data_IF_122742816179
#
_entry.id   IF_122742816179
#
_cell.length_a   1.000
_cell.length_b   1.000
_cell.length_c   1.000
_cell.angle_alpha   90.00
_cell.angle_beta   90.00
_cell.angle_gamma   90.00
#
_symmetry.space_group_name_H-M   'P 1'
#
loop_
_entity.id
_entity.type
_entity.pdbx_description
1 polymer ?
#
# COMPACT_ATOMS: atom_id res chain seq x y z
N UNK A 1 39.63 -10.30 50.96
CA UNK A 1 39.06 -10.81 49.73
C UNK A 1 37.64 -10.05 48.95
N UNK A 2 37.54 -9.36 48.19
CA UNK A 2 36.73 -8.94 48.08
C UNK A 2 36.40 -9.50 46.59
N UNK A 3 34.74 -9.76 46.96
CA UNK A 3 34.90 -10.71 44.99
C UNK A 3 33.81 -9.58 44.52
N UNK A 4 34.43 -8.99 43.54
CA UNK A 4 33.56 -8.24 42.36
C UNK A 4 32.70 -9.27 41.43
N UNK A 5 31.53 -8.55 41.61
CA UNK A 5 30.65 -9.53 41.07
C UNK A 5 30.56 -8.71 39.62
N UNK A 6 30.57 -9.41 38.07
CA UNK A 6 30.33 -8.14 37.07
C UNK A 6 28.89 -8.54 36.50
N UNK A 7 28.09 -7.69 36.82
CA UNK A 7 26.89 -7.29 35.91
C UNK A 7 26.77 -7.58 34.57
N UNK A 8 26.65 -8.45 33.69
CA UNK A 8 26.72 -8.73 32.54
C UNK A 8 25.50 -8.50 32.15
N UNK A 9 25.14 -6.75 31.66
CA UNK A 9 23.91 -6.15 31.43
C UNK A 9 23.74 -7.33 29.34
N UNK A 10 22.87 -7.96 29.81
CA UNK A 10 22.48 -8.10 28.02
C UNK A 10 21.62 -7.29 26.98
N UNK A 11 22.47 -6.43 26.49
CA UNK A 11 21.59 -5.92 25.42
C UNK A 11 20.66 -7.05 24.96
N UNK A 12 19.59 -7.09 25.15
CA UNK A 12 18.53 -7.67 24.11
C UNK A 12 18.92 -6.60 23.03
N UNK A 13 18.99 -7.40 21.80
CA UNK A 13 18.34 -6.85 20.76
C UNK A 13 17.54 -6.70 20.39
N UNK A 14 16.43 -5.89 20.57
CA UNK A 14 15.53 -6.15 20.01
C UNK A 14 15.31 -6.85 18.42
N UNK A 15 15.35 -7.87 18.30
CA UNK A 15 14.76 -8.76 17.16
C UNK A 15 13.69 -8.08 16.22
N UNK A 16 14.56 -7.35 14.75
CA UNK A 16 13.26 -7.00 13.70
C UNK A 16 13.19 -8.56 13.33
N UNK A 17 11.71 -8.29 13.97
CA UNK A 17 11.07 -9.51 12.81
C UNK A 17 10.79 -9.30 11.73
N UNK A 18 11.77 -10.00 10.96
CA UNK A 18 11.67 -9.90 9.62
C UNK A 18 10.11 -10.44 8.97
N UNK A 19 9.77 -9.07 8.91
CA UNK A 19 8.14 -9.63 8.10
C UNK A 19 8.72 -10.76 6.88
N UNK A 20 7.93 -11.59 6.85
CA UNK A 20 8.28 -12.23 5.95
C UNK A 20 6.88 -12.13 4.81
N UNK A 21 6.62 -11.85 3.74
CA UNK A 21 5.69 -11.89 2.71
C UNK A 21 5.64 -13.05 1.77
N UNK A 22 4.37 -14.04 1.68
CA UNK A 22 4.47 -14.79 0.79
C UNK A 22 4.21 -14.14 -0.38
N UNK A 23 5.26 -14.58 -1.47
CA UNK A 23 5.39 -13.96 -2.72
C UNK A 23 4.84 -15.53 -3.67
N UNK A 24 3.68 -15.04 -4.61
CA UNK A 24 3.35 -16.79 -5.07
C UNK A 24 4.68 -16.78 -5.91
N UNK A 25 4.90 -17.94 -5.85
CA UNK A 25 6.44 -18.99 -6.67
C UNK A 25 6.79 -18.40 -8.26
N UNK A 26 5.44 -18.28 -8.92
CA UNK A 26 5.60 -17.69 -10.42
C UNK A 26 5.98 -16.34 -10.56
N UNK A 27 5.92 -15.34 -9.35
CA UNK A 27 6.18 -13.97 -9.37
C UNK A 27 7.57 -13.91 -8.32
N UNK A 28 8.46 -14.62 -7.61
CA UNK A 28 9.79 -14.75 -7.34
C UNK A 28 10.81 -14.10 -7.56
N UNK A 29 11.06 -14.52 -9.31
CA UNK A 29 12.30 -13.91 -9.83
C UNK A 29 11.53 -12.57 -10.52
N UNK A 30 10.26 -12.33 -10.51
CA UNK A 30 10.22 -10.95 -10.76
C UNK A 30 10.15 -10.05 -9.82
N UNK A 31 9.48 -10.57 -8.72
CA UNK A 31 10.02 -9.47 -7.54
C UNK A 31 11.56 -9.25 -6.60
N UNK A 32 12.78 -10.63 -7.16
CA UNK A 32 13.97 -10.28 -6.74
C UNK A 32 14.39 -9.01 -7.74
N UNK A 33 14.20 -9.41 -9.54
CA UNK A 33 14.04 -7.76 -10.13
C UNK A 33 14.34 -7.23 -9.90
N UNK A 34 12.67 -6.44 -9.11
CA UNK A 34 12.30 -5.54 -8.85
C UNK A 34 12.86 -5.13 -7.89
N UNK A 35 13.30 -5.59 -6.71
CA UNK A 35 14.38 -5.73 -5.80
C UNK A 35 15.79 -5.27 -5.87
N UNK A 36 16.09 -5.85 -6.95
CA UNK A 36 17.66 -5.30 -7.90
C UNK A 36 17.21 -4.03 -8.53
N UNK A 37 15.92 -3.41 -9.15
CA UNK A 37 16.01 -2.04 -9.76
C UNK A 37 15.54 -1.46 -8.98
N UNK A 38 14.66 -1.38 -7.83
CA UNK A 38 14.75 -0.46 -6.77
C UNK A 38 16.57 -0.27 -6.08
N UNK A 39 16.78 -1.02 -5.56
CA UNK A 39 18.47 -1.10 -5.12
C UNK A 39 19.62 -0.14 -6.06
N UNK A 40 19.03 0.00 -7.21
CA UNK A 40 19.79 0.49 -8.26
C UNK A 40 19.38 2.00 -8.27
N UNK A 41 18.31 2.53 -7.48
CA UNK A 41 17.60 3.89 -7.88
C UNK A 41 18.81 4.47 -7.49
N UNK A 42 19.80 4.45 -6.22
CA UNK A 42 20.74 5.31 -5.64
C UNK A 42 21.38 3.83 -4.77
N UNK A 43 22.79 4.79 -4.50
CA UNK A 43 23.98 4.18 -3.88
C UNK A 43 23.34 4.11 -2.44
N UNK A 44 22.47 5.20 -1.74
CA UNK A 44 21.95 4.90 -0.59
C UNK A 44 20.77 4.18 -0.34
N UNK A 45 20.52 3.33 -1.02
CA UNK A 45 18.89 2.39 -1.07
C UNK A 45 19.75 1.97 -0.02
N UNK A 46 18.78 1.28 1.05
CA UNK A 46 19.47 -0.37 1.46
C UNK A 46 18.62 -1.37 0.48
N UNK A 47 19.52 -2.69 0.35
CA UNK A 47 18.84 -3.63 -0.49
C UNK A 47 17.61 -4.75 0.50
N UNK A 48 18.15 -4.94 1.22
CA UNK A 48 16.92 -5.34 2.15
C UNK A 48 15.99 -4.31 2.00
N UNK A 49 15.64 -3.70 2.30
CA UNK A 49 14.36 -2.65 2.16
C UNK A 49 13.90 -2.41 1.06
N UNK A 50 14.53 -2.21 -0.42
CA UNK A 50 14.07 -2.97 -1.42
C UNK A 50 13.76 -4.58 -1.46
N UNK A 51 14.39 -5.03 -1.50
CA UNK A 51 13.61 -6.57 -1.28
C UNK A 51 12.16 -6.61 -0.63
N UNK A 52 12.56 -6.07 0.95
CA UNK A 52 10.89 -6.11 1.39
C UNK A 52 10.09 -5.23 0.71
N UNK A 53 10.16 -4.19 0.18
CA UNK A 53 9.03 -3.39 -0.13
C UNK A 53 8.98 -4.38 -1.56
N UNK A 54 9.43 -4.86 -2.40
CA UNK A 54 9.21 -5.56 -3.66
C UNK A 54 8.41 -7.20 -3.52
N UNK A 55 8.98 -8.02 -2.05
CA UNK A 55 8.19 -8.57 -1.70
C UNK A 55 6.69 -8.39 -0.89
N UNK A 56 6.74 -7.14 -0.38
CA UNK A 56 5.55 -6.92 0.16
C UNK A 56 4.80 -6.39 -1.13
N UNK A 57 4.88 -5.68 -2.18
CA UNK A 57 4.03 -4.97 -3.47
C UNK A 57 3.56 -6.07 -3.84
N UNK A 58 4.86 -7.44 -4.27
CA UNK A 58 3.79 -8.55 -4.88
C UNK A 58 2.56 -9.55 -3.68
N UNK A 59 2.99 -9.66 -2.85
CA UNK A 59 2.35 -10.48 -2.35
C UNK A 59 0.99 -9.80 -1.86
N UNK A 60 0.92 -8.77 -1.35
CA UNK A 60 0.01 -7.69 -1.28
C UNK A 60 -1.36 -7.50 -2.83
N UNK A 61 -0.61 -7.44 -4.29
CA UNK A 61 -1.23 -7.45 -5.37
C UNK A 61 -2.19 -9.00 -5.27
N UNK A 62 -0.98 -10.31 -5.27
CA UNK A 62 -1.59 -11.64 -5.44
C UNK A 62 -2.65 -11.44 -4.27
N UNK A 63 -2.76 -11.07 -3.09
CA UNK A 63 -4.23 -10.67 -2.32
C UNK A 63 -4.87 -10.52 -2.89
N UNK A 64 -5.21 -9.29 -3.24
CA UNK A 64 -5.74 -8.12 -3.83
C UNK A 64 -7.08 -8.39 -4.82
N UNK A 65 -6.19 -9.19 -6.08
CA UNK A 65 -6.37 -10.13 -7.31
C UNK A 65 -7.80 -10.70 -7.08
N UNK A 66 -7.92 -11.96 -6.12
CA UNK A 66 -9.55 -12.45 -5.58
C UNK A 66 -10.51 -11.61 -5.20
N UNK A 67 -9.55 -10.84 -4.08
CA UNK A 67 -10.83 -9.84 -3.08
C UNK A 67 -11.25 -9.45 -3.92
N UNK A 68 -10.61 -8.29 -4.92
CA UNK A 68 -11.70 -7.52 -6.15
C UNK A 68 -12.17 -7.93 -7.23
N UNK A 69 -12.20 -9.68 -7.51
CA UNK A 69 -12.92 -10.56 -8.22
C UNK A 69 -12.19 -9.84 -9.87
N UNK A 70 -11.54 -9.39 -9.90
CA UNK A 70 -11.35 -9.04 -11.42
C UNK A 70 -11.12 -10.29 -12.45
N UNK A 71 -12.36 -9.63 -13.65
CA UNK A 71 -12.30 -10.34 -14.43
C UNK A 71 -13.03 -9.26 -16.16
N UNK A 72 -12.22 -10.44 -16.84
CA UNK A 72 -12.01 -9.62 -18.13
C UNK A 72 -11.19 -7.93 -18.13
N UNK A 73 -11.56 -7.51 -19.10
CA UNK A 73 -10.99 -5.84 -18.93
C UNK A 73 -11.13 -5.04 -18.00
N UNK A 74 -9.94 -4.08 -17.41
CA UNK A 74 -10.22 -3.26 -16.36
C UNK A 74 -11.19 -2.17 -16.44
N UNK A 75 -11.63 -1.78 -17.42
CA UNK A 75 -12.57 -0.92 -18.05
C UNK A 75 -14.07 -1.97 -17.52
N UNK A 76 -13.90 -2.79 -17.80
CA UNK A 76 -15.20 -4.07 -17.43
C UNK A 76 -15.16 -3.97 -16.19
N UNK A 77 -14.32 -4.01 -15.34
CA UNK A 77 -14.12 -4.05 -14.02
C UNK A 77 -14.69 -2.52 -13.21
N UNK A 78 -14.38 -1.46 -14.05
CA UNK A 78 -14.88 -0.40 -13.72
C UNK A 78 -16.18 0.03 -13.87
N UNK A 79 -16.79 -0.54 -15.13
CA UNK A 79 -18.10 -0.70 -15.25
C UNK A 79 -19.05 -1.31 -14.32
N UNK A 80 -18.50 -2.80 -13.88
CA UNK A 80 -19.24 -3.09 -12.51
C UNK A 80 -18.86 -2.58 -11.12
N UNK A 81 -17.84 -1.98 -11.29
CA UNK A 81 -18.06 -1.18 -9.79
C UNK A 81 -18.75 0.07 -9.77
N UNK A 82 -18.90 1.20 -10.98
CA UNK A 82 -20.02 1.89 -11.21
C UNK A 82 -21.65 1.59 -10.98
N UNK A 83 -21.99 0.08 -11.22
CA UNK A 83 -23.01 -0.09 -10.98
C UNK A 83 -23.27 -0.78 -9.89
N UNK A 84 -22.43 -0.71 -8.79
CA UNK A 84 -22.72 -1.42 -7.65
C UNK A 84 -22.44 -3.16 -7.15
N UNK A 85 -21.94 -3.75 -8.86
CA UNK A 85 -22.05 -5.13 -8.39
C UNK A 85 -20.60 -5.41 -7.76
N UNK A 86 -19.80 -4.58 -7.72
CA UNK A 86 -18.27 -4.46 -6.70
C UNK A 86 -17.97 -3.32 -5.81
N UNK A 87 -17.77 -4.01 -4.90
CA UNK A 87 -17.35 -2.77 -3.87
C UNK A 87 -15.84 -2.05 -4.28
N UNK A 88 -14.77 -2.53 -5.19
CA UNK A 88 -13.25 -2.28 -5.33
C UNK A 88 -13.22 -2.44 -7.18
N UNK A 89 -12.44 -1.80 -7.31
CA UNK A 89 -11.63 -2.33 -8.81
C UNK A 89 -11.20 -1.21 -9.24
N UNK A 90 -11.27 -0.12 -9.08
CA UNK A 90 -10.80 1.22 -10.23
C UNK A 90 -9.04 1.29 -9.60
N UNK A 91 -8.88 2.35 -10.62
CA UNK A 91 -7.05 2.06 -10.75
C UNK A 91 -6.82 2.74 -9.31
N UNK A 92 -7.64 3.34 -8.24
CA UNK A 92 -6.72 4.38 -7.12
C UNK A 92 -7.40 3.33 -6.07
N UNK A 93 -8.11 2.50 -6.00
CA UNK A 93 -8.58 1.67 -5.53
C UNK A 93 -6.97 0.73 -4.96
N UNK A 94 -6.84 0.06 -6.06
CA UNK A 94 -5.24 -0.88 -6.18
C UNK A 94 -3.93 0.55 -5.84
N UNK A 95 -4.09 1.23 -6.22
CA UNK A 95 -3.31 2.30 -5.36
C UNK A 95 -2.88 2.23 -4.00
N UNK A 96 -4.32 3.10 -3.67
CA UNK A 96 -4.87 2.64 -2.37
C UNK A 96 -3.77 1.88 -1.26
N UNK A 97 -4.67 0.77 -1.48
CA UNK A 97 -4.20 -0.83 -0.79
C UNK A 97 -2.91 -0.96 -1.15
N UNK A 98 -2.73 -0.78 -2.10
CA UNK A 98 -0.92 -1.06 -2.38
C UNK A 98 0.03 0.20 -1.42
N UNK A 99 -0.19 1.40 -0.95
CA UNK A 99 0.03 2.54 -0.57
C UNK A 99 0.30 2.11 0.71
N UNK A 100 -0.75 1.30 1.25
CA UNK A 100 -0.93 1.23 2.66
C UNK A 100 -0.57 0.41 2.85
N UNK A 101 -0.46 -0.78 2.24
CA UNK A 101 0.54 -1.81 2.38
C UNK A 101 2.27 -1.73 2.84
N UNK A 102 2.48 -0.77 1.81
CA UNK A 102 3.90 -0.59 1.72
C UNK A 102 4.11 0.52 3.00
N UNK A 103 3.28 1.39 3.33
CA UNK A 103 3.40 2.26 4.31
C UNK A 103 3.65 2.02 5.84
N UNK A 104 3.23 0.62 6.25
CA UNK A 104 3.64 -0.12 7.10
C UNK A 104 5.11 -0.56 7.06
N UNK A 105 6.00 -0.48 6.22
CA UNK A 105 7.01 -0.98 6.67
C UNK A 105 7.79 -0.27 6.85
N UNK A 106 7.33 1.32 7.00
CA UNK A 106 8.53 2.15 7.77
C UNK A 106 9.70 2.46 7.25
N UNK A 107 9.64 2.35 5.64
CA UNK A 107 10.57 2.55 4.80
C UNK A 107 11.73 3.82 5.28
N UNK A 108 13.08 3.50 5.26
CA UNK A 108 14.16 4.34 5.48
C UNK A 108 14.76 5.48 4.23
N UNK A 109 15.07 4.53 3.61
CA UNK A 109 15.94 4.90 2.75
C UNK A 109 14.54 4.63 1.20
N UNK A 110 14.00 4.65 0.68
CA UNK A 110 12.66 4.27 -0.13
C UNK A 110 11.89 5.91 0.61
N UNK A 111 10.69 6.11 -0.46
CA UNK A 111 9.53 7.23 -0.48
C UNK A 111 8.76 6.39 -1.43
N UNK A 112 7.37 6.53 -1.11
CA UNK A 112 5.97 6.37 -1.72
C UNK A 112 5.53 7.42 -1.92
N UNK A 113 5.18 7.88 -3.20
CA UNK A 113 4.23 8.85 -4.09
C UNK A 113 3.20 8.14 -4.59
N UNK A 114 2.17 8.66 -4.67
CA UNK A 114 0.72 8.95 -5.47
C UNK A 114 1.15 9.67 -6.37
N UNK A 115 1.11 8.75 -8.09
CA UNK A 115 0.90 8.95 -9.31
C UNK A 115 -0.23 9.44 -10.07
N UNK A 116 -0.88 9.97 -10.60
CA UNK A 116 -1.56 10.34 -11.57
C UNK A 116 -1.34 10.70 -13.34
N UNK A 117 -2.26 9.71 -13.88
CA UNK A 117 -1.91 10.01 -15.41
C UNK A 117 -3.23 10.12 -16.35
N UNK A 118 -3.53 11.18 -16.99
CA UNK A 118 -5.15 11.65 -17.79
C UNK A 118 -6.04 12.06 -16.58
N UNK A 119 -5.32 12.58 -15.55
CA UNK A 119 -6.54 12.86 -14.61
C UNK A 119 -8.04 13.57 -15.05
N UNK A 120 -8.83 13.41 -14.25
CA UNK A 120 -10.13 13.54 -14.83
C UNK A 120 -10.87 13.18 -16.00
N UNK A 121 -10.07 12.06 -17.07
CA UNK A 121 -10.15 11.49 -18.49
C UNK A 121 -11.16 10.34 -18.15
N UNK A 122 -11.47 9.98 -19.05
CA UNK A 122 -12.28 8.20 -19.07
C UNK A 122 -10.22 7.58 -18.92
N UNK A 123 -9.29 8.04 -19.32
CA UNK A 123 -8.18 7.09 -19.38
C UNK A 123 -7.41 7.52 -18.34
N UNK A 124 -7.75 7.80 -17.31
CA UNK A 124 -7.37 8.14 -16.32
C UNK A 124 -6.78 6.97 -15.30
N UNK A 125 -5.85 6.92 -15.04
CA UNK A 125 -4.78 5.74 -14.29
C UNK A 125 -3.69 6.73 -13.13
N UNK A 126 -3.94 5.94 -11.96
CA UNK A 126 -3.32 5.80 -10.78
C UNK A 126 -2.28 4.91 -10.57
N UNK A 127 -0.95 4.88 -9.87
CA UNK A 127 -0.11 4.17 -9.39
C UNK A 127 0.92 4.63 -8.47
N UNK A 128 1.46 3.73 -7.54
CA UNK A 128 2.59 4.02 -7.26
C UNK A 128 4.10 4.41 -7.95
N UNK A 129 4.94 5.40 -7.75
CA UNK A 129 5.67 5.67 -8.02
C UNK A 129 7.01 5.59 -6.40
N UNK A 130 8.33 4.71 -6.54
CA UNK A 130 9.11 4.40 -5.65
C UNK A 130 10.33 5.29 -6.12
N UNK A 131 10.53 6.18 -4.90
CA UNK A 131 12.13 7.26 -4.88
C UNK A 131 13.00 6.57 -4.03
N UNK A 132 14.23 6.61 -4.43
CA UNK A 132 15.61 6.54 -3.17
C UNK A 132 14.80 7.96 -2.63
N UNK A 133 14.98 7.99 -0.99
CA UNK A 133 14.56 9.19 0.19
C UNK A 133 15.17 10.72 -0.52
N UNK A 134 14.56 11.33 -0.58
CA UNK A 134 15.04 12.38 -0.95
C UNK A 134 15.53 12.42 -2.11
N UNK A 135 15.05 11.68 -3.63
CA UNK A 135 15.28 11.51 -5.13
C UNK A 135 13.98 12.68 -5.36
N UNK A 136 14.36 12.67 -6.60
CA UNK A 136 12.73 13.89 -7.33
C UNK A 136 11.92 12.31 -8.11
N UNK A 137 11.18 12.78 -8.30
CA UNK A 137 10.04 12.30 -8.55
C UNK A 137 9.88 11.12 -9.62
N UNK A 138 10.58 12.46 -10.98
CA UNK A 138 10.41 11.57 -12.29
C UNK A 138 12.02 10.66 -12.30
N UNK A 139 12.87 10.28 -11.10
CA UNK A 139 13.54 9.04 -11.09
C UNK A 139 13.08 7.96 -10.41
N UNK A 140 11.81 7.95 -10.34
CA UNK A 140 11.25 6.84 -9.40
C UNK A 140 10.75 5.86 -10.05
N UNK A 141 10.75 4.89 -9.81
CA UNK A 141 10.05 3.51 -10.21
C UNK A 141 8.67 3.19 -10.00
N UNK A 142 7.74 3.21 -11.07
CA UNK A 142 6.09 3.06 -11.19
C UNK A 142 6.30 1.43 -10.98
N UNK A 143 5.02 1.78 -9.76
CA UNK A 143 4.03 0.31 -9.72
C UNK A 143 3.13 0.77 -9.90
N UNK A 144 2.14 -0.74 -11.29
CA UNK A 144 1.38 -0.42 -11.24
C UNK A 144 0.56 -1.66 -11.35
N UNK A 145 -0.85 -1.81 -11.25
CA UNK A 145 -1.64 -2.96 -11.15
C UNK A 145 -2.46 -2.91 -11.67
N UNK A 146 -3.43 -1.97 -12.03
CA UNK A 146 -4.93 -2.02 -12.53
C UNK A 146 -4.85 -2.66 -13.92
N UNK A 147 -4.30 -1.77 -14.81
CA UNK A 147 -4.17 -1.81 -16.29
C UNK A 147 -4.13 -3.14 -16.51
N UNK A 148 -3.15 -4.30 -16.01
CA UNK A 148 -2.31 -5.98 -16.05
C UNK A 148 -3.01 -6.70 -15.16
N UNK A 149 -4.39 -6.26 -15.11
CA UNK A 149 -5.64 -7.08 -14.46
C UNK A 149 -5.17 -7.74 -13.01
N UNK A 150 -4.84 -6.66 -12.35
CA UNK A 150 -4.11 -7.72 -10.87
C UNK A 150 -2.99 -7.76 -10.75
N UNK A 151 -2.32 -7.87 -12.10
CA UNK A 151 -0.25 -8.02 -11.94
C UNK A 151 0.43 -6.58 -11.79
N UNK A 152 1.16 -6.92 -10.98
CA UNK A 152 2.18 -5.97 -10.76
C UNK A 152 3.10 -5.87 -12.23
N UNK A 153 3.52 -4.65 -12.58
CA UNK A 153 4.07 -3.90 -13.47
C UNK A 153 4.91 -3.24 -13.00
N UNK A 154 6.06 -2.52 -13.24
CA UNK A 154 7.17 -1.61 -12.87
C UNK A 154 7.53 -1.00 -14.11
N UNK A 155 8.02 0.30 -13.96
CA UNK A 155 9.19 0.58 -15.11
C UNK A 155 9.47 1.85 -14.08
N UNK A 156 10.40 2.70 -15.21
CA UNK A 156 10.88 3.89 -15.10
C UNK A 156 9.85 4.82 -15.07
N UNK A 157 9.76 5.95 -14.22
CA UNK A 157 9.21 7.23 -14.60
C UNK A 157 8.90 7.57 -15.63
N UNK A 158 10.61 7.71 -16.53
CA UNK A 158 10.58 8.46 -17.50
C UNK A 158 10.40 7.45 -18.90
N UNK A 159 10.31 6.30 -18.32
CA UNK A 159 10.18 5.03 -19.71
C UNK A 159 8.82 5.00 -20.05
N UNK A 160 8.15 5.07 -19.27
CA UNK A 160 6.20 4.98 -19.15
C UNK A 160 5.81 5.59 -20.32
N UNK A 161 4.97 4.98 -20.70
CA UNK A 161 3.97 5.65 -21.84
C UNK A 161 2.89 6.31 -21.13
N UNK A 162 2.65 6.12 -20.28
CA UNK A 162 1.24 7.34 -19.61
C UNK A 162 2.61 8.66 -18.25
N UNK A 163 1.90 9.51 -18.55
CA UNK A 163 2.56 10.84 -18.36
C UNK A 163 2.42 11.16 -17.20
N UNK A 164 2.75 10.10 -15.91
CA UNK A 164 2.62 10.14 -14.45
C UNK A 164 3.25 11.67 -13.96
N UNK A 165 2.52 12.29 -12.89
CA UNK A 165 2.87 13.19 -12.20
C UNK A 165 2.51 12.53 -10.86
N UNK A 166 3.26 13.45 -9.95
CA UNK A 166 3.09 13.47 -8.38
C UNK A 166 1.72 14.09 -7.90
N UNK A 167 0.75 13.24 -7.05
CA UNK A 167 -0.27 14.16 -6.19
C UNK A 167 -0.29 13.67 -4.81
N UNK A 168 0.80 15.08 -4.16
CA UNK A 168 1.10 14.48 -2.79
C UNK A 168 -0.13 14.64 -1.89
N UNK A 169 -1.49 15.63 -2.47
CA UNK A 169 -2.41 16.16 -1.36
C UNK A 169 -3.81 14.51 -1.57
N UNK A 170 -3.46 13.65 -2.68
CA UNK A 170 -4.34 12.33 -2.75
C UNK A 170 -3.71 11.36 -1.63
N UNK A 171 -2.45 11.08 -2.16
CA UNK A 171 -1.72 10.48 -1.03
C UNK A 171 -1.92 10.99 0.44
N UNK A 172 -1.48 11.85 0.93
CA UNK A 172 -2.11 12.52 2.06
C UNK A 172 -3.89 12.51 2.99
N UNK A 173 -4.48 12.48 2.01
CA UNK A 173 -6.19 12.19 2.14
C UNK A 173 -5.94 10.70 2.34
N UNK A 174 -5.27 9.47 1.64
CA UNK A 174 -5.41 8.12 1.86
C UNK A 174 -5.05 8.11 3.07
N UNK A 175 -3.86 8.30 3.43
CA UNK A 175 -3.25 7.99 4.89
C UNK A 175 -3.80 9.14 6.12
N UNK A 176 -4.40 10.23 5.82
CA UNK A 176 -5.19 10.42 6.77
C UNK A 176 -6.19 9.85 6.60
N UNK A 177 -7.36 9.33 5.83
CA UNK A 177 -8.57 8.11 6.17
C UNK A 177 -8.18 7.30 6.62
N UNK A 178 -6.99 6.32 6.06
CA UNK A 178 -6.42 5.41 7.04
C UNK A 178 -6.76 5.06 9.02
N UNK A 179 -5.76 6.44 9.39
CA UNK A 179 -4.97 6.42 9.98
C UNK A 179 -6.69 6.63 11.39
N UNK A 180 -7.55 7.57 10.75
CA UNK A 180 -8.78 8.40 11.48
C UNK A 180 -9.64 6.60 11.76
N UNK A 181 -9.46 5.50 10.50
CA UNK A 181 -10.17 4.56 10.60
C UNK A 181 -9.77 3.67 12.15
N UNK A 182 -8.72 3.63 12.43
CA UNK A 182 -7.59 2.96 13.30
C UNK A 182 -7.43 3.73 14.62
N UNK A 183 -7.78 4.60 14.62
CA UNK A 183 -8.12 5.41 15.93
C UNK A 183 -9.11 4.80 16.74
N UNK A 184 -8.58 4.81 18.18
CA UNK A 184 -9.78 3.51 19.27
C UNK A 184 -11.11 4.99 19.44
N UNK A 185 -11.00 6.29 18.80
CA UNK A 185 -12.42 6.86 18.83
C UNK A 185 -13.62 6.89 18.39
N UNK A 186 -13.31 5.66 17.80
CA UNK A 186 -14.29 5.00 16.67
C UNK A 186 -15.34 3.67 16.91
N UNK A 187 -14.70 3.03 18.51
CA UNK A 187 -15.27 2.50 18.91
C UNK A 187 -16.53 2.00 19.96
N UNK A 188 -16.54 3.48 20.10
CA UNK A 188 -17.37 4.04 21.31
C UNK A 188 -18.93 4.43 21.32
N UNK A 189 -19.37 4.39 20.01
CA UNK A 189 -20.79 4.96 19.77
C UNK A 189 -21.86 4.02 19.82
N UNK A 190 -22.19 3.01 20.63
CA UNK A 190 -22.95 1.66 20.46
C UNK A 190 -24.29 2.66 20.92
N UNK A 191 -25.14 2.97 19.88
CA UNK A 191 -26.44 3.45 20.13
C UNK A 191 -27.40 2.94 20.96
N UNK A 192 -27.64 3.39 22.60
CA UNK A 192 -28.39 2.95 22.97
C UNK A 192 -29.65 3.72 23.07
N UNK A 193 -30.71 2.78 22.00
CA UNK A 193 -32.07 3.31 22.22
C UNK A 193 -32.57 2.98 23.27
N UNK A 194 -33.11 3.83 24.29
CA UNK A 194 -33.53 3.96 25.36
C UNK A 194 -35.11 3.82 24.65
N UNK A 195 -35.39 2.61 24.81
CA UNK A 195 -36.68 2.21 24.55
C UNK A 195 -37.56 3.06 25.97
N UNK A 196 -38.19 3.75 25.58
CA UNK A 196 -38.91 4.37 27.00
C UNK A 196 -40.57 3.45 27.66
N UNK A 197 -40.67 3.62 28.26
CA UNK A 197 -42.00 2.53 28.59
C UNK A 197 -43.40 3.31 28.42
N UNK A 198 -44.31 3.09 27.20
CA UNK A 198 -45.11 3.44 27.24
C UNK A 198 -46.55 3.43 28.53
N UNK A 199 -46.32 4.71 29.24
CA UNK A 199 -47.53 4.85 29.94
C UNK A 199 -48.96 5.46 29.96
N UNK A 200 -49.49 4.33 28.99
CA UNK A 200 -51.01 4.62 29.29
C UNK A 200 -51.63 3.98 29.98
N UNK A 201 -52.30 3.72 30.96
CA UNK A 201 -53.35 3.19 31.62
C UNK A 201 -54.22 4.19 31.61
N UNK A 202 -55.52 4.20 31.51
CA UNK A 202 -56.95 3.72 31.57
C UNK A 202 -57.50 5.14 32.13
N UNK A 203 -58.49 5.46 31.25
CA UNK A 203 -60.24 5.35 31.72
C UNK A 203 -61.01 5.42 30.62
#
# INVERSE_FOLDING_TARGET
MIAVFALFSAVVSADQQQQHFEVPAKDVAKAEELANQLAALSRRVDPNEAKLLADCAYATVARLRPEYNMFGTPIFNNFLVYHGWRKRGYCYHWTEDLLLALDKLNLKTLELHWADAYRDTWQENNCLVVTAKGQAFEHGMILECWRHFGHLRWNLVPSDQDPYYENVEWAEKVRARAAAKTSPANHGVAFQTRIAPDTRSGD
#
